data_IF_687608610342
#
_entry.id   IF_687608610342
#
_cell.length_a   1.000
_cell.length_b   1.000
_cell.length_c   1.000
_cell.angle_alpha   90.00
_cell.angle_beta   90.00
_cell.angle_gamma   90.00
#
_symmetry.space_group_name_H-M   'P 1'
#
loop_
_entity.id
_entity.type
_entity.pdbx_description
1 polymer ?
#
# COMPACT_ATOMS: atom_id res chain seq x y z
N UNK A 1 -18.01 17.09 4.52
CA UNK A 1 -18.58 15.68 5.54
C UNK A 1 -19.58 14.50 4.86
N UNK A 2 -18.81 13.57 5.40
CA UNK A 2 -19.55 12.26 4.70
C UNK A 2 -19.85 11.29 5.28
N UNK A 3 -21.19 10.06 5.36
CA UNK A 3 -21.51 9.39 6.13
C UNK A 3 -20.95 8.32 6.33
N UNK A 4 -20.69 7.28 7.84
CA UNK A 4 -19.94 6.74 7.37
C UNK A 4 -20.16 5.22 6.65
N UNK A 5 -22.05 5.23 6.05
CA UNK A 5 -21.79 4.39 5.40
C UNK A 5 -20.98 4.29 3.49
N UNK A 6 -20.32 5.62 3.71
CA UNK A 6 -19.75 5.62 2.42
C UNK A 6 -18.22 5.78 2.35
N UNK A 7 -17.67 5.22 3.17
CA UNK A 7 -16.03 5.13 3.69
C UNK A 7 -16.03 3.80 2.70
N UNK A 8 -14.75 4.11 2.31
CA UNK A 8 -14.31 3.05 1.45
C UNK A 8 -12.57 2.99 1.84
N UNK A 9 -11.76 2.11 1.38
CA UNK A 9 -10.34 1.49 1.66
C UNK A 9 -9.75 3.28 0.63
N UNK A 10 -8.88 3.85 1.47
CA UNK A 10 -8.77 5.33 0.81
C UNK A 10 -8.82 6.58 1.30
N UNK A 11 -9.82 6.42 1.38
CA UNK A 11 -11.07 7.58 2.46
C UNK A 11 -10.29 7.89 3.45
N UNK A 12 -9.81 9.31 3.31
CA UNK A 12 -8.98 10.09 4.56
C UNK A 12 -10.15 11.02 5.27
N UNK A 13 -10.79 10.90 6.37
CA UNK A 13 -11.69 11.50 7.45
C UNK A 13 -10.22 11.80 8.52
N UNK A 14 -10.86 13.52 9.04
CA UNK A 14 -10.58 13.81 10.34
C UNK A 14 -11.34 13.26 11.61
N UNK A 15 -10.58 12.94 12.72
CA UNK A 15 -10.87 12.34 13.70
C UNK A 15 -10.03 12.81 15.24
N UNK A 16 -10.61 13.58 15.99
CA UNK A 16 -9.81 13.55 17.07
C UNK A 16 -8.74 14.81 17.12
N UNK A 17 -9.09 15.76 15.40
CA UNK A 17 -7.92 16.84 15.22
C UNK A 17 -6.90 15.88 14.50
N UNK A 18 -7.07 14.60 14.06
CA UNK A 18 -5.91 13.65 13.34
C UNK A 18 -6.62 13.38 12.33
N UNK A 19 -5.49 13.23 10.90
CA UNK A 19 -6.19 11.92 9.96
C UNK A 19 -5.41 10.82 9.81
N UNK A 20 -6.55 10.12 9.21
CA UNK A 20 -6.93 8.64 9.44
C UNK A 20 -7.18 8.52 8.21
N UNK A 21 -6.58 7.34 7.56
CA UNK A 21 -7.04 6.37 6.14
C UNK A 21 -7.94 5.29 6.89
N UNK A 22 -8.79 5.14 5.93
CA UNK A 22 -9.20 3.90 5.95
C UNK A 22 -8.75 3.44 5.49
N UNK A 23 -7.99 1.89 6.08
CA UNK A 23 -7.18 0.69 5.45
C UNK A 23 -7.91 -0.88 5.54
N UNK A 24 -9.47 -0.47 5.71
CA UNK A 24 -10.21 -1.57 6.15
C UNK A 24 -11.59 -1.57 6.29
N UNK A 25 -12.84 -1.81 5.83
CA UNK A 25 -13.75 -1.51 6.50
C UNK A 25 -15.42 -3.30 6.61
N UNK A 26 -15.93 -3.30 7.37
CA UNK A 26 -16.62 -3.80 7.34
C UNK A 26 -18.13 -3.88 7.97
N UNK A 27 -19.29 -3.54 6.68
CA UNK A 27 -20.60 -3.82 7.41
C UNK A 27 -21.08 -5.05 7.59
N UNK A 28 -21.54 -4.27 9.11
CA UNK A 28 -22.45 -5.52 10.05
C UNK A 28 -23.96 -5.33 10.19
N UNK A 29 -24.51 -6.07 10.01
CA UNK A 29 -26.30 -6.06 10.45
C UNK A 29 -26.27 -7.03 11.05
N UNK A 30 -26.22 -6.70 12.79
CA UNK A 30 -27.33 -7.30 13.48
C UNK A 30 -28.38 -7.92 13.36
N UNK A 31 -28.93 -8.75 13.72
CA UNK A 31 -30.14 -9.96 13.41
C UNK A 31 -31.39 -8.71 14.58
N UNK A 32 -30.72 -8.21 15.37
CA UNK A 32 -31.42 -7.19 16.08
C UNK A 32 -30.54 -5.87 16.59
N UNK A 33 -30.96 -4.74 16.05
CA UNK A 33 -29.88 -3.41 16.62
C UNK A 33 -29.97 -2.54 15.28
N UNK A 34 -29.33 -1.58 15.22
CA UNK A 34 -29.07 -0.71 14.47
C UNK A 34 -27.63 -1.80 13.52
N UNK A 35 -27.13 -1.05 11.97
CA UNK A 35 -26.28 -1.47 11.04
C UNK A 35 -25.28 -0.80 11.68
N UNK A 36 -23.99 -1.18 11.82
CA UNK A 36 -22.57 -0.84 12.05
C UNK A 36 -21.74 -0.95 11.28
N UNK A 37 -20.60 0.27 11.09
CA UNK A 37 -19.74 0.18 9.86
C UNK A 37 -18.54 -0.32 11.46
N UNK A 38 -17.92 -0.98 10.61
CA UNK A 38 -16.07 -1.49 11.84
C UNK A 38 -15.34 -1.25 10.78
N UNK A 39 -14.28 0.23 10.76
CA UNK A 39 -12.85 0.50 10.13
C UNK A 39 -12.01 -0.03 10.72
N UNK A 40 -10.98 -0.35 10.21
CA UNK A 40 -9.63 -0.14 10.22
C UNK A 40 -8.86 1.44 10.15
N UNK A 41 -8.57 2.24 10.70
CA UNK A 41 -7.93 3.23 10.18
C UNK A 41 -6.55 3.42 10.73
N UNK A 42 -5.77 4.00 9.42
CA UNK A 42 -4.18 3.57 9.55
C UNK A 42 -4.05 5.48 9.97
N UNK A 43 -3.52 5.71 11.16
CA UNK A 43 -3.19 7.41 11.29
C UNK A 43 -2.16 7.72 10.14
N UNK A 44 -1.77 8.71 9.95
CA UNK A 44 -1.20 9.41 8.88
C UNK A 44 -0.16 9.57 9.30
N UNK A 45 0.26 10.48 10.93
CA UNK A 45 1.40 10.98 11.24
C UNK A 45 1.80 10.12 11.86
N UNK A 46 1.54 8.98 12.47
CA UNK A 46 2.44 7.89 13.63
C UNK A 46 2.28 6.47 12.78
N UNK A 47 1.58 6.04 11.76
CA UNK A 47 1.36 5.41 11.07
C UNK A 47 0.37 4.05 12.09
N UNK A 48 -0.04 4.22 13.21
CA UNK A 48 -0.62 3.58 14.31
C UNK A 48 -1.86 3.24 13.61
N UNK A 49 -2.61 1.87 13.91
CA UNK A 49 -3.86 1.20 13.30
C UNK A 49 -4.95 1.40 14.14
N UNK A 50 -6.10 1.90 14.27
CA UNK A 50 -7.29 1.95 15.08
C UNK A 50 -7.96 1.06 14.46
N UNK A 51 -8.73 0.37 14.98
CA UNK A 51 -9.78 -0.20 14.70
C UNK A 51 -11.50 0.82 15.58
N UNK A 52 -12.00 1.39 14.75
CA UNK A 52 -13.59 2.10 15.14
C UNK A 52 -14.67 1.74 14.51
N UNK A 53 -15.35 1.84 14.89
CA UNK A 53 -17.22 1.29 14.84
C UNK A 53 -18.13 2.23 14.96
N UNK A 54 -18.75 2.53 14.08
CA UNK A 54 -19.04 4.06 13.81
C UNK A 54 -20.91 3.20 13.42
N UNK A 55 -21.87 3.74 14.33
CA UNK A 55 -22.93 3.85 14.01
C UNK A 55 -23.35 4.59 12.20
N UNK A 56 -24.57 3.90 11.80
CA UNK A 56 -25.04 3.92 9.91
C UNK A 56 -25.24 5.67 9.93
N UNK A 57 -24.50 6.28 8.82
CA UNK A 57 -25.19 7.60 9.25
C UNK A 57 -24.49 8.89 10.03
N UNK A 58 -23.27 8.18 10.75
CA UNK A 58 -23.18 9.07 11.52
C UNK A 58 -22.01 9.64 10.47
N UNK A 59 -21.56 11.44 10.58
CA UNK A 59 -21.15 12.38 10.00
C UNK A 59 -19.42 12.47 10.24
N UNK A 60 -18.82 11.99 9.08
CA UNK A 60 -17.56 12.13 9.72
C UNK A 60 -16.81 13.51 8.70
N UNK A 61 -15.93 13.95 9.24
CA UNK A 61 -15.34 14.89 8.44
C UNK A 61 -14.19 14.54 7.74
N UNK A 62 -14.54 14.55 6.15
CA UNK A 62 -13.61 13.89 5.17
C UNK A 62 -12.59 14.77 4.83
N UNK A 63 -11.40 14.69 4.31
CA UNK A 63 -10.09 15.34 3.72
C UNK A 63 -10.30 15.23 2.34
N UNK A 64 -10.37 16.09 1.95
CA UNK A 64 -10.30 16.28 0.31
C UNK A 64 -8.87 16.09 0.25
N UNK A 65 -8.53 15.36 -0.75
CA UNK A 65 -6.61 14.51 -1.37
C UNK A 65 -6.85 14.85 -2.67
N UNK A 66 -5.67 15.51 -3.11
CA UNK A 66 -5.05 15.61 -4.27
C UNK A 66 -4.01 14.29 -4.53
N UNK A 67 -4.24 13.72 -5.57
CA UNK A 67 -2.84 12.85 -5.75
C UNK A 67 -2.02 13.17 -7.28
N UNK A 68 -0.66 13.17 -6.80
CA UNK A 68 0.35 13.61 -8.11
C UNK A 68 1.31 12.46 -8.05
N UNK A 69 1.69 12.45 -9.48
CA UNK A 69 2.80 11.46 -9.77
C UNK A 69 4.18 11.94 -9.16
N UNK A 70 4.57 11.46 -8.13
CA UNK A 70 6.46 11.21 -7.81
C UNK A 70 7.09 10.38 -8.16
N UNK A 71 8.31 10.41 -8.75
CA UNK A 71 9.57 9.58 -8.60
C UNK A 71 10.22 9.61 -7.39
N UNK A 72 10.58 7.99 -7.43
CA UNK A 72 11.43 8.15 -6.18
C UNK A 72 13.30 7.79 -6.78
N UNK A 73 13.88 8.64 -5.47
CA UNK A 73 14.92 8.89 -6.04
C UNK A 73 16.18 8.14 -5.31
N UNK A 74 16.25 8.28 -4.19
CA UNK A 74 16.88 7.49 -2.84
C UNK A 74 16.50 7.29 -1.27
N UNK A 75 16.84 6.76 -0.73
CA UNK A 75 16.73 6.61 0.57
C UNK A 75 17.98 7.63 1.36
N UNK A 76 17.51 8.08 2.00
CA UNK A 76 18.24 8.79 3.62
C UNK A 76 18.35 8.71 4.56
N UNK A 77 18.95 9.21 5.99
CA UNK A 77 18.88 9.08 7.22
C UNK A 77 17.36 9.81 7.36
N UNK A 78 17.00 10.97 6.90
CA UNK A 78 15.77 11.57 6.90
C UNK A 78 14.45 10.77 6.19
N UNK A 79 14.59 9.95 5.31
CA UNK A 79 13.40 8.80 4.90
C UNK A 79 13.97 8.82 3.27
N UNK A 80 12.61 7.98 2.67
CA UNK A 80 12.40 8.01 1.38
C UNK A 80 12.49 9.36 0.15
N UNK A 81 13.56 10.00 -0.76
CA UNK A 81 13.19 11.17 -1.14
C UNK A 81 12.45 10.97 -2.37
N UNK A 82 11.66 11.51 -2.60
CA UNK A 82 10.43 11.89 -4.41
C UNK A 82 10.82 13.12 -4.92
N UNK A 83 10.30 12.92 -6.32
CA UNK A 83 10.69 14.05 -6.99
C UNK A 83 9.49 14.48 -7.47
N UNK A 84 8.73 15.58 -7.44
CA UNK A 84 7.61 15.97 -7.91
C UNK A 84 8.06 15.87 -9.90
N UNK A 85 7.09 15.08 -10.55
CA UNK A 85 7.28 15.25 -11.64
C UNK A 85 6.97 16.66 -12.73
N UNK A 86 6.87 17.37 -12.01
CA UNK A 86 5.86 18.60 -12.93
C UNK A 86 6.95 19.49 -12.19
N UNK A 87 7.14 20.02 -10.97
CA UNK A 87 7.41 20.96 -9.89
C UNK A 87 9.00 21.09 -10.02
N UNK A 88 9.56 19.61 -9.97
CA UNK A 88 11.19 19.06 -9.84
C UNK A 88 11.36 19.23 -8.40
N UNK A 89 10.64 19.42 -7.46
CA UNK A 89 10.48 19.28 -6.01
C UNK A 89 10.94 18.54 -5.45
N UNK A 90 11.85 18.02 -4.61
CA UNK A 90 12.14 17.01 -3.97
C UNK A 90 11.38 17.07 -2.28
N UNK A 91 11.00 15.92 -1.84
CA UNK A 91 10.51 15.46 -0.76
C UNK A 91 11.14 14.55 0.11
N UNK A 92 10.85 14.47 1.38
CA UNK A 92 11.17 13.24 2.32
C UNK A 92 10.03 12.89 2.42
N UNK A 93 9.45 11.26 2.00
CA UNK A 93 8.77 10.35 2.80
C UNK A 93 8.98 9.40 4.25
N UNK A 94 8.57 9.73 5.17
CA UNK A 94 8.48 8.33 6.09
C UNK A 94 8.41 7.44 5.66
N UNK A 95 9.34 6.27 6.06
CA UNK A 95 8.34 5.01 5.94
C UNK A 95 7.39 4.51 6.08
N UNK A 96 6.75 4.82 6.98
CA UNK A 96 5.47 4.67 7.57
C UNK A 96 4.34 4.95 6.45
N UNK A 97 3.77 6.01 6.08
CA UNK A 97 3.42 6.50 5.07
C UNK A 97 3.67 5.78 3.35
N UNK A 98 4.38 5.43 3.31
CA UNK A 98 4.78 4.67 2.03
C UNK A 98 4.48 3.35 2.02
N UNK A 99 3.27 2.85 0.83
CA UNK A 99 2.44 1.67 0.58
C UNK A 99 3.43 0.63 -0.40
N UNK A 100 4.25 -0.30 -0.22
CA UNK A 100 4.56 -1.14 -0.98
C UNK A 100 6.08 -1.01 -0.92
N UNK A 101 6.42 -0.23 -0.11
CA UNK A 101 8.36 0.28 -0.04
C UNK A 101 9.04 -0.81 -0.07
N UNK A 102 8.56 -2.26 0.55
CA UNK A 102 9.59 -3.31 -0.05
C UNK A 102 10.37 -3.53 -1.64
N UNK A 103 8.96 -3.38 -2.45
CA UNK A 103 9.18 -3.59 -3.92
C UNK A 103 9.27 -2.35 -4.87
N UNK A 104 9.73 -1.20 -4.09
CA UNK A 104 9.93 0.12 -4.67
C UNK A 104 11.54 0.20 -5.48
N UNK A 105 11.78 0.50 -5.90
CA UNK A 105 13.22 0.63 -7.26
C UNK A 105 13.45 2.15 -7.68
N UNK A 106 14.26 3.04 -7.22
CA UNK A 106 14.84 3.85 -7.71
C UNK A 106 14.58 4.21 -9.78
N UNK A 107 13.43 5.19 -9.65
CA UNK A 107 13.04 5.42 -10.72
C UNK A 107 11.52 5.30 -11.08
N UNK A 108 11.39 4.36 -10.39
CA UNK A 108 9.73 3.97 -9.54
C UNK A 108 9.00 5.16 -9.51
N UNK A 109 7.78 5.08 -10.11
CA UNK A 109 7.11 6.30 -9.89
C UNK A 109 5.61 5.72 -8.66
N UNK A 110 5.29 6.95 -8.03
CA UNK A 110 4.41 6.83 -6.89
C UNK A 110 3.14 7.45 -7.50
N UNK A 111 2.05 7.56 -6.25
CA UNK A 111 1.12 8.58 -6.38
C UNK A 111 1.53 8.78 -4.80
N UNK A 112 1.56 10.30 -4.89
CA UNK A 112 1.33 10.89 -3.59
C UNK A 112 0.22 11.61 -3.48
N UNK A 113 -0.08 10.96 -1.92
CA UNK A 113 -1.50 11.54 -1.49
C UNK A 113 -1.68 12.96 -0.72
N UNK A 114 -2.25 13.96 -1.05
CA UNK A 114 -1.31 15.15 -0.35
C UNK A 114 -3.77 15.44 0.12
N UNK A 115 -2.84 16.10 1.64
CA UNK A 115 -4.44 17.27 1.95
C UNK A 115 -4.31 18.76 0.99
N UNK A 116 -5.47 18.77 0.13
CA UNK A 116 -6.04 19.59 -0.60
C UNK A 116 -5.71 21.43 0.64
N UNK A 117 -6.13 21.29 1.42
CA UNK A 117 -6.16 22.05 2.24
C UNK A 117 -5.16 23.20 3.15
N UNK A 118 -3.78 22.23 3.15
CA UNK A 118 -2.93 22.85 3.90
C UNK A 118 -1.63 21.96 3.27
N UNK A 119 -2.10 21.05 2.01
CA UNK A 119 -0.74 20.27 1.45
C UNK A 119 0.33 19.41 1.99
N UNK A 120 -0.57 18.77 3.17
CA UNK A 120 0.16 17.43 4.41
C UNK A 120 0.22 16.88 3.36
N UNK A 121 1.22 15.78 3.70
CA UNK A 121 1.37 14.53 2.74
C UNK A 121 0.72 13.33 3.68
N UNK A 122 -0.28 12.68 2.79
CA UNK A 122 -0.94 11.49 3.84
C UNK A 122 -0.33 10.13 3.51
N UNK A 123 0.39 9.78 2.36
CA UNK A 123 0.77 8.48 1.65
C UNK A 123 1.10 8.77 0.73
N UNK A 124 2.28 7.94 0.56
CA UNK A 124 2.73 7.66 -0.99
C UNK A 124 2.16 6.15 -1.44
N UNK A 125 2.07 6.08 -2.46
CA UNK A 125 1.49 4.55 -2.86
C UNK A 125 1.93 4.23 -4.59
N UNK A 126 2.84 2.75 -4.35
CA UNK A 126 3.14 2.22 -5.51
C UNK A 126 1.86 1.80 -6.18
N UNK A 127 1.85 1.61 -7.69
CA UNK A 127 1.19 0.98 -8.25
C UNK A 127 1.01 -0.22 -8.05
N UNK A 128 -0.34 -0.68 -7.95
CA UNK A 128 -1.34 -1.82 -7.08
C UNK A 128 -0.23 -3.44 -7.99
N UNK A 129 0.61 -2.87 -9.18
CA UNK A 129 1.09 -4.00 -9.89
C UNK A 129 2.56 -3.35 -10.01
N UNK A 130 3.55 -4.36 -9.85
CA UNK A 130 4.98 -3.87 -10.35
C UNK A 130 5.71 -5.30 -11.09
N UNK A 131 6.87 -4.77 -11.64
CA UNK A 131 7.77 -5.81 -12.56
C UNK A 131 8.91 -5.58 -11.59
N UNK A 132 9.17 -7.22 -11.47
CA UNK A 132 10.47 -7.23 -10.26
C UNK A 132 11.64 -8.08 -10.88
N UNK A 133 13.17 -7.90 -10.97
CA UNK A 133 13.37 -9.92 -11.38
C UNK A 133 13.99 -10.62 -9.77
N UNK A 134 14.06 -11.20 -10.27
CA UNK A 134 14.53 -12.42 -8.97
C UNK A 134 16.13 -12.49 -9.41
N UNK A 135 17.04 -12.40 -8.20
CA UNK A 135 17.85 -12.00 -8.03
C UNK A 135 18.81 -13.23 -7.32
N UNK A 136 17.57 -13.94 -6.17
CA UNK A 136 18.08 -14.83 -6.18
C UNK A 136 16.87 -16.00 -5.69
N UNK A 137 16.85 -17.37 -6.19
CA UNK A 137 15.63 -18.60 -5.39
C UNK A 137 16.59 -19.99 -5.63
N UNK A 138 15.97 -20.49 -4.73
CA UNK A 138 16.60 -21.72 -4.45
C UNK A 138 15.93 -22.68 -5.52
N UNK A 139 16.31 -23.92 -5.84
CA UNK A 139 15.87 -24.64 -6.49
C UNK A 139 14.97 -25.14 -6.42
N UNK A 140 13.71 -25.44 -7.04
CA UNK A 140 12.81 -25.87 -6.49
C UNK A 140 12.63 -27.56 -6.51
N UNK A 141 12.85 -27.92 -5.43
CA UNK A 141 12.86 -29.57 -4.80
C UNK A 141 11.59 -30.30 -5.15
N UNK A 142 11.01 -31.07 -6.19
CA UNK A 142 9.94 -31.33 -6.49
C UNK A 142 9.79 -32.94 -5.00
N UNK A 143 9.58 -32.46 -3.84
CA UNK A 143 9.10 -33.64 -2.82
C UNK A 143 7.58 -32.96 -3.03
N UNK A 144 7.01 -34.29 -2.95
CA UNK A 144 5.49 -34.93 -2.58
C UNK A 144 4.63 -33.91 -3.20
N UNK A 145 4.12 -34.25 -3.88
CA UNK A 145 2.55 -34.38 -4.69
C UNK A 145 1.58 -32.94 -3.95
N UNK A 146 1.86 -32.13 -3.50
CA UNK A 146 0.92 -30.69 -3.33
C UNK A 146 1.10 -29.79 -4.58
N UNK A 147 -0.68 -29.77 -5.21
CA UNK A 147 -0.40 -29.24 -6.10
C UNK A 147 -0.43 -27.66 -5.83
N UNK A 148 0.22 -27.10 -5.94
CA UNK A 148 0.19 -25.51 -5.86
C UNK A 148 1.45 -25.12 -4.87
N UNK A 149 2.16 -26.31 -4.97
CA UNK A 149 3.43 -25.75 -4.25
C UNK A 149 4.54 -24.45 -4.67
N UNK A 150 4.79 -23.56 -4.03
CA UNK A 150 5.66 -22.44 -3.96
C UNK A 150 7.04 -22.16 -3.02
N UNK A 151 8.25 -21.61 -3.75
CA UNK A 151 9.33 -22.00 -2.96
C UNK A 151 9.28 -20.07 -2.59
N UNK A 152 10.49 -19.88 -1.67
CA UNK A 152 11.01 -17.95 -1.82
C UNK A 152 11.89 -18.02 -2.78
N UNK A 153 11.97 -16.49 -2.91
CA UNK A 153 12.43 -16.00 -4.01
C UNK A 153 12.70 -14.50 -3.44
N UNK A 154 13.92 -14.07 -3.73
CA UNK A 154 14.62 -12.69 -3.38
C UNK A 154 14.51 -11.75 -4.75
N UNK A 155 14.07 -10.76 -4.60
CA UNK A 155 13.79 -9.53 -5.54
C UNK A 155 14.94 -8.57 -5.24
N UNK A 156 15.05 -7.96 -6.66
CA UNK A 156 16.17 -7.31 -6.83
C UNK A 156 16.24 -6.02 -5.71
N UNK A 157 14.95 -5.43 -5.36
CA UNK A 157 14.76 -5.09 -4.21
C UNK A 157 15.20 -5.36 -2.86
N UNK A 158 15.62 -6.65 -2.49
CA UNK A 158 16.01 -7.52 -1.32
C UNK A 158 14.52 -7.99 -0.86
N UNK A 159 13.28 -7.68 -1.43
CA UNK A 159 12.62 -8.42 -0.74
C UNK A 159 12.12 -9.87 -0.95
N UNK A 160 11.82 -10.33 -0.04
CA UNK A 160 11.61 -12.19 -0.70
C UNK A 160 9.99 -12.40 -0.35
N UNK A 161 9.37 -12.94 -1.42
CA UNK A 161 8.21 -13.48 -2.54
C UNK A 161 8.08 -14.69 -2.30
N UNK A 162 6.85 -15.30 -2.48
CA UNK A 162 6.49 -16.95 -2.68
C UNK A 162 6.11 -16.90 -3.99
N UNK A 163 6.95 -17.66 -4.81
CA UNK A 163 6.87 -17.70 -6.14
C UNK A 163 6.64 -19.62 -6.77
N UNK A 164 5.95 -19.96 -8.07
CA UNK A 164 5.63 -21.49 -8.18
C UNK A 164 7.43 -21.84 -8.10
N UNK A 165 7.47 -23.20 -8.36
CA UNK A 165 8.67 -24.08 -8.36
C UNK A 165 9.03 -23.72 -9.70
N UNK A 166 8.48 -23.37 -10.49
CA UNK A 166 8.93 -23.30 -11.95
C UNK A 166 9.80 -22.29 -12.36
N UNK A 167 9.26 -20.95 -11.45
CA UNK A 167 9.94 -19.68 -11.80
C UNK A 167 11.64 -19.85 -11.22
N UNK A 168 12.40 -19.08 -11.73
CA UNK A 168 14.03 -19.32 -11.33
C UNK A 168 15.02 -17.89 -11.47
N UNK A 169 16.10 -17.69 -11.44
CA UNK A 169 16.79 -16.81 -10.63
C UNK A 169 16.96 -16.05 -12.04
N UNK A 170 16.95 -15.00 -12.23
CA UNK A 170 17.18 -14.14 -13.23
C UNK A 170 15.46 -13.67 -14.02
N UNK A 171 14.64 -14.35 -13.58
CA UNK A 171 12.95 -13.97 -14.28
C UNK A 171 12.74 -13.12 -13.75
N UNK A 172 11.74 -11.99 -14.88
CA UNK A 172 10.68 -10.90 -14.36
C UNK A 172 9.62 -11.33 -13.93
N UNK A 173 9.19 -10.71 -12.92
CA UNK A 173 7.86 -11.37 -12.76
C UNK A 173 7.56 -10.21 -11.91
N UNK A 174 5.87 -10.56 -12.16
CA UNK A 174 4.74 -9.77 -11.93
C UNK A 174 4.24 -9.99 -10.59
N UNK A 175 4.24 -8.80 -9.67
CA UNK A 175 3.92 -8.80 -7.99
C UNK A 175 2.79 -7.73 -8.19
N UNK A 176 1.64 -8.20 -6.72
CA UNK A 176 1.13 -7.08 -6.20
C UNK A 176 1.75 -6.63 -5.27
N UNK A 177 1.58 -5.58 -4.70
CA UNK A 177 2.52 -4.64 -4.11
C UNK A 177 2.05 -4.18 -3.08
N UNK A 178 0.49 -4.64 -2.56
CA UNK A 178 -0.58 -4.74 -1.62
C UNK A 178 0.20 -5.93 -0.44
N UNK A 179 0.69 -7.23 -1.11
CA UNK A 179 0.57 -7.98 -0.15
C UNK A 179 1.98 -9.12 -0.68
N UNK A 180 2.55 -8.68 -2.06
CA UNK A 180 3.31 -9.37 -2.59
C UNK A 180 3.17 -10.44 -3.45
N UNK A 181 2.27 -10.86 -3.59
CA UNK A 181 1.73 -12.14 -4.35
C UNK A 181 2.21 -12.28 -5.63
N UNK A 182 2.51 -13.06 -5.51
CA UNK A 182 2.90 -13.49 -7.36
C UNK A 182 1.56 -13.34 -8.25
N UNK A 183 1.73 -12.37 -9.47
CA UNK A 183 0.51 -12.37 -10.34
C UNK A 183 0.86 -13.46 -11.51
N UNK A 184 1.92 -12.91 -11.92
CA UNK A 184 2.75 -14.06 -13.60
C UNK A 184 3.80 -13.62 -13.64
N UNK A 185 4.47 -14.26 -14.77
CA UNK A 185 5.88 -14.31 -14.98
C UNK A 185 5.43 -12.98 -16.49
N UNK A 186 6.93 -12.15 -16.38
CA UNK A 186 6.54 -10.98 -17.71
C UNK A 186 7.63 -11.76 -18.48
N UNK A 187 7.19 -11.87 -19.67
CA UNK A 187 7.84 -12.86 -21.05
C UNK A 187 8.86 -10.90 -21.46
N UNK A 188 10.13 -11.07 -21.37
CA UNK A 188 10.73 -9.93 -22.24
C UNK A 188 10.49 -9.99 -23.91
#
# INVERSE_FOLDING_TARGET
MINSQEIKIGTCIRLDGKIWTCIDFQHRKPGKGNTVMITKLKNVSDGRVLERTFQVCFKLEDVRVERRPYQYLYQDPTGYIFMNQETFEQIPIPLHQITGADYMKEGDVVEVVTDTSDGTILSAEMPVKTTLKITHSEPGIKGNTATNATKPATLETGAVVRVPLFINEGEVIQIDTRDGSYLGRVNA
#
